data_IF_920258422547
#
_entry.id   IF_920258422547
#
_cell.length_a   1.000
_cell.length_b   1.000
_cell.length_c   1.000
_cell.angle_alpha   90.00
_cell.angle_beta   90.00
_cell.angle_gamma   90.00
#
_symmetry.space_group_name_H-M   'P 1'
#
loop_
_entity.id
_entity.type
_entity.pdbx_description
1 polymer ?
#
# COMPACT_ATOMS: atom_id res chain seq x y z
N UNK A 1 -23.36 -3.73 9.46
CA UNK A 1 -23.23 -4.27 8.72
C UNK A 1 -22.28 -3.85 7.72
N UNK A 2 -21.45 -2.62 7.64
CA UNK A 2 -20.20 -1.89 7.25
C UNK A 2 -18.92 -2.60 7.80
N UNK A 3 -18.90 -2.40 9.03
CA UNK A 3 -17.83 -3.34 10.04
C UNK A 3 -17.80 -4.45 9.84
N UNK A 4 -18.41 -5.61 9.43
CA UNK A 4 -18.35 -6.52 9.05
C UNK A 4 -17.90 -6.85 7.91
N UNK A 5 -18.39 -6.38 7.06
CA UNK A 5 -17.84 -6.13 5.23
C UNK A 5 -16.01 -5.47 5.30
N UNK A 6 -15.90 -5.27 6.22
CA UNK A 6 -14.69 -4.29 6.72
C UNK A 6 -13.41 -5.58 7.11
N UNK A 7 -14.05 -6.27 7.71
CA UNK A 7 -13.27 -7.46 8.65
C UNK A 7 -12.84 -8.57 7.42
N UNK A 8 -14.19 -9.24 6.43
CA UNK A 8 -14.10 -9.68 5.23
C UNK A 8 -12.98 -9.10 4.68
N UNK A 9 -12.97 -8.13 3.73
CA UNK A 9 -11.76 -7.62 2.61
C UNK A 9 -10.43 -7.72 3.67
N UNK A 10 -10.65 -7.27 5.07
CA UNK A 10 -8.86 -7.81 5.30
C UNK A 10 -8.71 -8.84 5.89
N UNK A 11 -9.53 -9.67 5.70
CA UNK A 11 -9.28 -11.49 5.76
C UNK A 11 -9.03 -11.81 3.86
N UNK A 12 -9.72 -11.05 3.09
CA UNK A 12 -9.02 -11.03 1.77
C UNK A 12 -7.20 -10.70 1.34
N UNK A 13 -7.41 -9.93 2.07
CA UNK A 13 -6.09 -9.21 2.12
C UNK A 13 -4.56 -10.40 2.51
N UNK A 14 -5.15 -10.41 3.70
CA UNK A 14 -4.12 -11.45 4.24
C UNK A 14 -4.13 -12.44 3.53
N UNK A 15 -4.81 -12.99 2.94
CA UNK A 15 -4.68 -14.13 1.87
C UNK A 15 -4.04 -13.92 0.87
N UNK A 16 -4.05 -12.78 0.02
CA UNK A 16 -3.16 -12.27 -0.85
C UNK A 16 -1.97 -11.93 -0.69
N UNK A 17 -1.10 -11.47 0.49
CA UNK A 17 -0.25 -11.31 1.12
C UNK A 17 0.42 -12.81 1.32
N UNK A 18 -0.52 -13.78 2.10
CA UNK A 18 0.12 -15.49 1.62
C UNK A 18 0.47 -15.35 0.54
N UNK A 19 -0.41 -15.72 -0.35
CA UNK A 19 -0.33 -16.17 -1.75
C UNK A 19 0.73 -15.46 -2.33
N UNK A 20 1.14 -14.07 -1.91
CA UNK A 20 2.30 -13.49 -2.91
C UNK A 20 3.72 -13.87 -2.36
N UNK A 21 3.46 -14.26 -1.49
CA UNK A 21 4.83 -14.09 -0.55
C UNK A 21 5.34 -15.48 -0.94
N UNK A 22 4.35 -16.39 -0.75
CA UNK A 22 4.73 -18.07 -0.54
C UNK A 22 5.03 -18.26 -2.42
N UNK A 23 4.40 -17.62 -3.10
CA UNK A 23 4.67 -17.77 -4.67
C UNK A 23 6.06 -16.90 -4.62
N UNK A 24 6.10 -15.90 -3.88
CA UNK A 24 8.09 -15.60 -3.96
C UNK A 24 8.64 -16.75 -2.93
N UNK A 25 8.99 -17.18 -2.17
CA UNK A 25 9.08 -18.21 -1.77
C UNK A 25 9.82 -19.48 -3.37
N UNK A 26 8.84 -20.24 -3.55
CA UNK A 26 8.60 -20.87 -4.05
C UNK A 26 9.15 -20.75 -5.86
N UNK A 27 8.98 -19.52 -6.37
CA UNK A 27 9.62 -19.12 -7.71
C UNK A 27 10.25 -18.05 -8.02
N UNK A 28 11.21 -17.94 -7.02
CA UNK A 28 12.62 -17.00 -7.28
C UNK A 28 12.97 -16.52 -8.74
N UNK A 29 12.50 -15.53 -9.01
CA UNK A 29 13.74 -15.36 -10.54
C UNK A 29 12.43 -15.04 -11.56
N UNK A 30 10.71 -15.22 -11.06
CA UNK A 30 9.67 -14.24 -11.65
C UNK A 30 9.33 -13.10 -12.57
N UNK A 31 9.29 -13.17 -13.48
CA UNK A 31 9.08 -11.60 -14.13
C UNK A 31 7.81 -11.31 -13.66
N UNK A 32 7.69 -9.97 -12.81
CA UNK A 32 6.65 -9.60 -12.17
C UNK A 32 6.22 -8.31 -12.51
N UNK A 33 6.88 -7.85 -13.09
CA UNK A 33 7.00 -5.98 -14.15
C UNK A 33 5.21 -5.99 -14.20
N UNK A 34 4.33 -6.41 -15.21
CA UNK A 34 3.19 -6.54 -15.25
C UNK A 34 2.12 -6.11 -14.41
N UNK A 35 2.42 -7.06 -13.14
CA UNK A 35 1.67 -6.82 -11.85
C UNK A 35 2.32 -5.45 -11.06
N UNK A 36 3.38 -5.66 -10.97
CA UNK A 36 4.34 -4.22 -10.23
C UNK A 36 3.33 -2.59 -11.09
N UNK A 37 3.11 -3.14 -12.76
CA UNK A 37 2.85 -1.90 -13.11
C UNK A 37 1.42 -1.64 -13.24
N UNK A 38 0.48 -2.73 -13.36
CA UNK A 38 -0.73 -2.62 -13.07
C UNK A 38 -1.11 -2.54 -11.71
N UNK A 39 -0.63 -2.81 -10.44
CA UNK A 39 -0.64 -2.16 -9.15
C UNK A 39 -0.04 -0.95 -9.26
N UNK A 40 0.58 -0.12 -9.92
CA UNK A 40 1.02 0.61 -9.88
C UNK A 40 -0.80 2.57 -10.29
N UNK A 41 -0.53 1.44 -11.54
CA UNK A 41 -1.32 2.07 -11.94
C UNK A 41 -3.34 2.21 -11.33
N UNK A 42 -3.19 1.13 -10.77
CA UNK A 42 -4.60 0.74 -9.60
C UNK A 42 -4.63 1.68 -8.32
N UNK A 43 -3.10 1.97 -7.75
CA UNK A 43 -2.99 3.08 -6.78
C UNK A 43 -3.54 4.20 -7.52
N UNK A 44 -2.51 4.94 -8.20
CA UNK A 44 -2.71 6.19 -8.35
C UNK A 44 -4.24 6.65 -9.28
N UNK A 45 -5.29 5.39 -10.11
CA UNK A 45 -6.50 5.23 -10.45
C UNK A 45 -7.47 5.65 -9.13
N UNK A 46 -7.13 5.22 -8.09
CA UNK A 46 -8.12 4.92 -7.07
C UNK A 46 -7.93 6.36 -5.92
N UNK A 47 -6.72 6.72 -5.67
CA UNK A 47 -5.97 8.29 -5.39
C UNK A 47 -6.61 9.37 -5.99
N UNK A 48 -7.11 9.16 -7.13
CA UNK A 48 -7.54 10.20 -8.19
C UNK A 48 -8.89 10.30 -8.19
N UNK A 49 -9.90 9.04 -8.59
CA UNK A 49 -10.96 9.08 -9.15
C UNK A 49 -11.88 8.81 -7.92
N UNK A 50 -11.13 8.30 -6.44
CA UNK A 50 -12.43 8.14 -5.35
C UNK A 50 -11.74 8.80 -3.67
N UNK A 51 -10.37 8.89 -3.90
CA UNK A 51 -9.95 9.14 -2.03
C UNK A 51 -9.89 10.64 -2.11
N UNK A 52 -9.41 10.97 -2.92
CA UNK A 52 -8.87 12.89 -3.09
C UNK A 52 -10.40 13.72 -3.02
N UNK A 53 -11.39 13.16 -4.01
CA UNK A 53 -12.62 13.24 -4.53
C UNK A 53 -13.60 13.35 -3.37
N UNK A 54 -13.74 11.89 -2.42
CA UNK A 54 -14.27 11.86 -1.36
C UNK A 54 -13.77 12.59 -0.52
N UNK A 55 -12.83 12.84 0.21
CA UNK A 55 -12.14 13.96 1.05
C UNK A 55 -12.31 15.05 0.98
N UNK A 56 -12.23 15.20 -0.63
CA UNK A 56 -12.79 17.09 -0.84
C UNK A 56 -14.10 17.22 -0.68
N UNK A 57 -14.71 16.19 -0.62
CA UNK A 57 -16.55 16.23 -0.04
C UNK A 57 -16.97 16.50 1.12
N UNK A 58 -16.31 15.41 1.96
CA UNK A 58 -16.22 15.27 3.13
C UNK A 58 -15.85 16.73 4.21
N UNK A 59 -14.54 17.39 3.46
CA UNK A 59 -14.00 18.44 3.88
C UNK A 59 -14.86 19.75 3.41
N UNK A 60 -15.76 19.80 2.91
CA UNK A 60 -16.36 20.81 2.14
C UNK A 60 -17.59 20.67 3.93
N UNK A 61 -18.33 19.38 3.87
CA UNK A 61 -19.03 19.05 5.11
C UNK A 61 -18.70 19.60 6.42
N UNK A 62 -17.38 19.11 6.28
CA UNK A 62 -17.13 19.09 7.99
C UNK A 62 -16.16 20.66 8.45
N UNK A 63 -16.28 21.40 6.91
CA UNK A 63 -15.85 23.24 7.16
C UNK A 63 -14.24 22.80 6.90
N UNK A 64 -13.71 21.67 6.59
CA UNK A 64 -12.18 21.78 6.77
C UNK A 64 -11.58 22.58 5.66
N UNK A 65 -10.52 23.49 5.76
CA UNK A 65 -10.27 23.65 4.29
C UNK A 65 -9.84 23.30 3.25
N UNK A 66 -10.00 23.11 1.97
CA UNK A 66 -9.59 22.72 0.80
C UNK A 66 -7.90 22.78 0.73
N UNK A 67 -7.86 24.01 1.10
CA UNK A 67 -5.92 24.01 0.73
C UNK A 67 -5.36 22.86 1.54
N UNK A 68 -5.70 22.93 3.19
CA UNK A 68 -5.29 22.43 4.19
C UNK A 68 -5.09 20.67 3.98
N UNK A 69 -6.37 20.03 3.42
CA UNK A 69 -6.63 18.99 2.94
C UNK A 69 -5.68 18.41 2.09
N UNK A 70 -5.52 19.55 0.96
CA UNK A 70 -4.13 19.49 -0.36
C UNK A 70 -2.73 19.30 0.31
N UNK A 71 -2.68 20.27 1.33
CA UNK A 71 -1.43 20.20 2.03
C UNK A 71 -1.19 18.84 2.80
N UNK A 72 -2.26 18.49 3.36
CA UNK A 72 -2.26 16.69 4.11
C UNK A 72 -1.64 15.78 2.87
N UNK A 73 -2.58 15.88 1.53
CA UNK A 73 -1.85 14.71 0.94
C UNK A 73 0.12 14.85 0.36
N UNK A 74 0.15 16.28 0.12
CA UNK A 74 1.67 16.58 0.27
C UNK A 74 2.54 15.97 0.99
N UNK A 75 2.11 16.72 2.10
CA UNK A 75 3.04 15.89 3.53
C UNK A 75 3.50 14.60 3.24
N UNK A 76 1.88 14.01 3.30
CA UNK A 76 1.67 12.34 3.54
C UNK A 76 3.33 11.61 2.43
N UNK A 77 2.84 11.91 0.97
CA UNK A 77 3.79 11.92 0.12
C UNK A 77 5.27 12.19 0.71
N UNK A 78 5.43 12.98 0.90
CA UNK A 78 6.87 13.63 1.62
C UNK A 78 7.33 12.75 2.64
N UNK A 79 6.41 12.41 3.67
CA UNK A 79 6.47 11.08 5.21
C UNK A 79 7.09 10.52 4.42
N UNK A 80 6.68 9.38 3.49
CA UNK A 80 6.74 8.54 2.87
C UNK A 80 8.14 8.47 1.90
N UNK A 81 8.56 9.49 0.98
CA UNK A 81 9.71 10.00 0.52
C UNK A 81 10.52 10.04 1.96
N UNK A 82 10.60 10.61 2.63
CA UNK A 82 11.66 10.96 3.62
C UNK A 82 12.04 9.08 3.91
N UNK A 83 10.60 8.67 5.02
CA UNK A 83 11.31 7.37 5.46
C UNK A 83 12.03 6.33 4.27
N UNK A 84 11.45 6.53 2.96
CA UNK A 84 12.21 5.40 2.36
C UNK A 84 14.06 6.01 2.01
N UNK A 85 13.77 7.57 1.68
CA UNK A 85 15.19 7.98 1.73
C UNK A 85 16.08 7.87 3.08
N UNK A 86 15.47 7.78 4.11
CA UNK A 86 16.12 7.35 5.61
C UNK A 86 16.43 5.84 5.57
N UNK A 87 15.39 4.83 5.00
CA UNK A 87 16.10 3.32 4.89
C UNK A 87 16.87 3.16 3.94
N UNK A 88 17.10 3.91 2.91
CA UNK A 88 18.41 3.55 1.78
C UNK A 88 19.93 4.16 2.59
N UNK A 89 19.33 5.18 3.16
CA UNK A 89 20.68 6.12 3.68
C UNK A 89 21.65 5.25 4.72
N UNK A 90 20.33 4.59 5.38
CA UNK A 90 21.25 3.46 7.29
C UNK A 90 21.35 2.49 6.29
N UNK A 91 21.13 1.97 4.91
CA UNK A 91 21.39 1.16 3.95
C UNK A 91 23.21 1.42 3.60
N UNK A 92 23.02 2.10 2.97
CA UNK A 92 24.61 2.55 2.35
C UNK A 92 25.33 2.85 3.35
N UNK A 93 25.62 3.52 4.70
CA UNK A 93 25.98 3.42 5.66
C UNK A 93 26.83 2.48 6.22
N UNK A 94 25.86 1.17 6.56
CA UNK A 94 26.17 0.12 7.43
C UNK A 94 27.07 -1.14 6.11
N UNK A 95 27.25 -0.50 5.03
CA UNK A 95 27.85 -1.62 4.15
C UNK A 95 29.29 -0.97 4.11
N UNK A 96 29.52 -0.19 4.54
CA UNK A 96 30.86 0.02 4.81
C UNK A 96 31.64 0.03 6.04
N UNK A 97 30.76 -1.00 6.83
CA UNK A 97 30.97 -1.72 8.15
C UNK A 97 31.31 -3.03 8.29
N UNK A 98 32.34 -3.60 8.27
CA UNK A 98 32.55 -4.84 7.95
C UNK A 98 31.71 -5.82 8.97
N UNK A 99 31.22 -5.25 10.17
CA UNK A 99 30.63 -5.89 11.47
C UNK A 99 28.82 -6.11 11.58
N UNK A 100 28.19 -5.46 10.72
CA UNK A 100 26.96 -5.54 10.60
C UNK A 100 26.45 -5.70 9.51
N UNK A 101 26.18 -7.40 8.86
CA UNK A 101 25.83 -7.90 7.49
C UNK A 101 24.79 -7.37 7.21
N UNK A 102 24.31 -7.60 6.26
CA UNK A 102 23.28 -7.32 5.21
C UNK A 102 22.05 -7.58 5.51
N UNK A 103 21.69 -8.48 7.05
CA UNK A 103 20.28 -8.82 7.30
C UNK A 103 19.99 -8.02 8.48
N UNK A 104 20.72 -6.88 9.04
CA UNK A 104 19.92 -6.10 9.63
C UNK A 104 19.04 -5.00 8.78
N UNK A 105 19.64 -4.75 7.34
CA UNK A 105 19.51 -3.90 6.26
C UNK A 105 18.07 -4.63 5.86
N UNK A 106 18.06 -6.29 5.01
CA UNK A 106 16.54 -6.62 5.10
C UNK A 106 15.56 -6.58 6.29
N UNK A 107 16.05 -6.61 7.95
CA UNK A 107 14.82 -6.53 8.37
C UNK A 107 14.10 -5.32 8.58
N UNK A 108 15.40 -4.05 8.70
CA UNK A 108 14.58 -2.85 9.00
C UNK A 108 13.55 -2.20 7.40
N UNK A 109 14.34 -2.88 6.36
CA UNK A 109 12.92 -2.63 5.17
C UNK A 109 11.65 -3.75 4.87
N UNK A 110 11.54 -4.79 5.97
CA UNK A 110 10.20 -5.76 6.09
C UNK A 110 9.73 -4.71 7.13
N UNK A 111 10.51 -4.06 8.09
CA UNK A 111 9.49 -3.36 9.15
C UNK A 111 9.06 -2.41 8.24
N UNK A 112 9.70 -1.75 7.82
CA UNK A 112 8.99 -0.72 6.59
C UNK A 112 7.74 -1.26 6.24
N UNK A 113 8.06 -1.76 5.75
CA UNK A 113 7.11 -2.80 4.95
C UNK A 113 5.66 -3.42 5.96
N UNK A 114 5.88 -4.07 6.81
CA UNK A 114 4.78 -4.50 8.17
C UNK A 114 3.82 -2.70 8.48
N UNK A 115 4.79 -2.11 8.68
CA UNK A 115 4.13 -0.54 8.91
C UNK A 115 3.78 -0.03 7.78
N UNK A 116 3.81 -0.33 6.44
CA UNK A 116 3.12 -0.10 5.78
C UNK A 116 1.63 -0.66 5.14
N UNK A 117 1.70 -2.00 5.76
CA UNK A 117 0.86 -2.97 5.52
C UNK A 117 -0.44 -2.59 6.85
N UNK A 118 -0.14 -1.84 7.82
CA UNK A 118 -1.00 -1.83 9.12
C UNK A 118 -1.56 -0.61 8.78
N UNK A 119 -0.83 0.37 8.24
CA UNK A 119 -1.39 1.71 7.35
C UNK A 119 -2.45 1.30 6.70
N UNK A 120 -2.56 0.18 5.81
CA UNK A 120 -3.60 0.00 4.26
C UNK A 120 -4.40 -0.68 5.55
N UNK A 121 -4.67 -1.61 6.30
CA UNK A 121 -5.54 -1.83 7.20
C UNK A 121 -6.62 -0.84 7.56
N UNK A 122 -5.55 0.17 8.46
CA UNK A 122 -6.41 1.41 8.81
C UNK A 122 -7.04 2.43 7.72
N UNK A 123 -6.16 1.97 6.56
CA UNK A 123 -6.83 2.83 5.34
C UNK A 123 -8.41 2.01 5.04
N UNK A 124 -8.41 0.70 5.04
CA UNK A 124 -9.54 -0.13 4.70
C UNK A 124 -10.69 0.30 6.09
N UNK A 125 -10.33 0.18 7.31
CA UNK A 125 -11.32 0.30 8.23
C UNK A 125 -11.57 1.46 7.94
N UNK A 126 -10.58 2.96 7.68
CA UNK A 126 -11.53 4.49 7.45
C UNK A 126 -12.22 4.45 6.43
N UNK A 127 -11.95 3.56 5.43
CA UNK A 127 -13.01 3.87 4.20
C UNK A 127 -14.10 2.64 4.31
N UNK A 128 -14.79 2.11 5.12
CA UNK A 128 -15.15 1.20 5.12
C UNK A 128 -16.54 2.01 6.95
N UNK A 129 -15.71 2.85 6.98
CA UNK A 129 -15.99 3.99 8.25
C UNK A 129 -17.49 5.12 7.45
N UNK A 130 -16.37 5.31 6.29
CA UNK A 130 -16.82 6.61 5.47
C UNK A 130 -18.28 5.94 4.82
N UNK A 131 -18.68 4.73 4.09
CA UNK A 131 -19.22 3.67 3.23
C UNK A 131 -18.81 2.67 2.21
N UNK A 132 -19.51 1.96 2.55
CA UNK A 132 -19.54 0.33 1.37
C UNK A 132 -18.75 0.82 0.43
N UNK A 133 -19.05 1.40 -0.27
CA UNK A 133 -18.74 1.60 -2.08
C UNK A 133 -16.65 2.33 -1.83
N UNK A 134 -16.56 3.29 -1.35
CA UNK A 134 -15.07 3.56 -1.13
C UNK A 134 -14.50 2.41 -0.45
N UNK A 135 -15.05 1.81 0.97
CA UNK A 135 -14.45 0.53 1.65
C UNK A 135 -14.20 -0.39 0.45
N UNK A 136 -15.01 -0.76 -0.32
CA UNK A 136 -14.76 -1.75 -1.82
C UNK A 136 -13.82 -1.42 -2.25
N UNK A 137 -13.59 -0.36 -2.65
CA UNK A 137 -12.61 0.47 -3.61
C UNK A 137 -11.71 0.56 -2.81
N UNK A 138 -11.01 0.53 -2.09
CA UNK A 138 -9.77 1.01 -0.97
C UNK A 138 -9.42 -0.67 -0.92
N UNK A 139 -10.16 -1.58 -0.37
CA UNK A 139 -10.04 -2.74 -0.42
C UNK A 139 -9.81 -3.49 -1.38
N UNK A 140 -10.09 -3.15 -2.65
CA UNK A 140 -9.80 -3.70 -3.92
C UNK A 140 -8.26 -3.43 -4.29
N UNK A 141 -8.23 -2.03 -4.15
CA UNK A 141 -6.87 -1.58 -4.38
C UNK A 141 -5.40 -2.01 -3.76
N UNK A 142 -6.05 -2.07 -2.66
CA UNK A 142 -4.62 -3.21 -1.07
C UNK A 142 -4.61 -3.85 -1.61
N UNK A 143 -5.90 -5.05 -2.05
CA UNK A 143 -5.66 -6.72 -2.53
C UNK A 143 -4.72 -6.46 -3.75
N UNK A 144 -4.79 -5.79 -4.64
CA UNK A 144 -4.01 -5.69 -5.85
C UNK A 144 -2.27 -5.54 -5.59
N UNK A 145 -2.22 -4.40 -4.68
CA UNK A 145 -0.71 -4.08 -4.28
C UNK A 145 0.01 -4.81 -3.41
N UNK A 146 -0.79 -5.05 -1.88
CA UNK A 146 -0.36 -6.13 -1.44
C UNK A 146 0.30 -7.50 -1.93
N UNK A 147 -0.42 -7.93 -3.04
CA UNK A 147 0.66 -8.84 -3.58
C UNK A 147 1.90 -8.50 -4.16
N UNK A 148 1.95 -7.41 -4.58
CA UNK A 148 2.83 -7.01 -5.24
C UNK A 148 4.29 -6.89 -4.36
N UNK A 149 3.92 -6.34 -2.85
CA UNK A 149 4.71 -5.64 -1.99
C UNK A 149 4.81 -6.90 -0.80
N UNK A 150 4.34 -7.94 -0.72
CA UNK A 150 4.92 -8.98 -0.24
C UNK A 150 6.15 -10.17 -0.89
N UNK A 151 5.41 -9.91 -2.14
CA UNK A 151 6.67 -9.97 -3.15
C UNK A 151 8.70 -10.08 -2.70
N UNK A 152 8.11 -8.72 -2.15
CA UNK A 152 9.01 -7.36 -1.95
C UNK A 152 9.67 -7.70 -0.84
N UNK A 153 8.59 -8.24 0.84
CA UNK A 153 9.34 -8.13 1.66
C UNK A 153 10.14 -9.36 1.94
N UNK A 154 9.64 -10.85 1.10
CA UNK A 154 10.15 -11.92 0.85
C UNK A 154 11.03 -11.80 0.15
N UNK A 155 11.89 -11.05 -1.00
CA UNK A 155 12.42 -10.95 -1.79
C UNK A 155 13.97 -10.22 -1.09
N UNK A 156 13.36 -9.25 -0.37
CA UNK A 156 14.30 -7.99 0.48
C UNK A 156 15.07 -9.09 1.56
N UNK A 157 14.26 -9.47 2.37
CA UNK A 157 14.83 -10.65 3.26
C UNK A 157 15.98 -12.13 2.45
N UNK A 158 15.64 -12.62 1.50
CA UNK A 158 16.23 -13.54 0.91
C UNK A 158 17.59 -12.79 0.80
N UNK A 159 17.36 -11.54 0.00
CA UNK A 159 18.74 -10.95 -0.90
C UNK A 159 19.42 -10.34 0.58
N UNK A 160 18.73 -10.24 1.63
CA UNK A 160 20.06 -9.68 2.88
C UNK A 160 20.04 -11.08 3.44
N UNK A 161 20.57 -12.00 2.87
CA UNK A 161 21.34 -13.22 3.45
C UNK A 161 20.23 -13.88 4.84
N UNK A 162 18.92 -13.77 4.82
CA UNK A 162 17.99 -14.34 5.80
C UNK A 162 17.79 -15.79 5.47
N UNK A 163 17.15 -16.67 6.17
CA UNK A 163 16.99 -17.59 6.28
C UNK A 163 15.17 -17.83 5.46
N UNK A 164 14.92 -18.90 4.23
CA UNK A 164 13.51 -18.63 4.11
C UNK A 164 12.41 -18.76 5.11
N UNK A 165 12.94 -19.43 6.63
CA UNK A 165 12.29 -19.56 7.38
C UNK A 165 12.10 -18.21 7.97
N UNK A 166 12.94 -17.24 8.62
CA UNK A 166 12.71 -16.07 8.37
C UNK A 166 12.33 -14.82 7.77
N UNK A 167 12.54 -15.18 6.47
CA UNK A 167 11.49 -14.17 5.22
C UNK A 167 9.96 -14.65 5.53
N UNK A 168 9.94 -16.20 5.91
CA UNK A 168 8.56 -16.52 6.01
C UNK A 168 7.56 -15.80 7.15
N UNK A 169 8.85 -15.61 8.24
CA UNK A 169 7.98 -15.07 9.74
C UNK A 169 7.81 -13.44 9.29
N UNK A 170 8.15 -12.92 8.77
CA UNK A 170 8.02 -11.45 8.19
C UNK A 170 7.00 -11.48 7.63
N UNK A 171 6.84 -12.76 6.43
CA UNK A 171 5.18 -12.43 5.76
C UNK A 171 3.82 -12.85 6.38
N UNK A 172 4.33 -13.75 7.68
CA UNK A 172 3.59 -13.78 8.71
C UNK A 172 3.08 -12.37 9.22
N UNK A 173 4.22 -11.91 9.92
CA UNK A 173 3.66 -10.48 10.59
C UNK A 173 2.93 -9.54 9.08
N UNK A 174 3.46 -9.26 8.08
CA UNK A 174 3.10 -8.67 6.91
C UNK A 174 1.53 -8.45 6.91
N UNK A 175 0.87 -10.24 6.89
CA UNK A 175 -0.12 -10.44 6.57
C UNK A 175 -1.18 -9.59 7.60
N UNK A 176 -0.51 -10.08 8.97
CA UNK A 176 -1.05 -9.63 9.76
C UNK A 176 -1.97 -8.19 10.33
N UNK A 177 -0.67 -7.62 9.55
CA UNK A 177 -0.68 -6.42 10.66
C UNK A 177 -1.72 -5.59 9.76
N UNK A 178 -2.26 -5.44 8.76
CA UNK A 178 -3.32 -4.97 8.32
C UNK A 178 -4.86 -5.13 9.13
N UNK A 179 -4.96 -6.66 9.37
CA UNK A 179 -5.95 -6.78 10.22
C UNK A 179 -6.32 -6.37 11.40
N UNK A 180 -4.91 -5.86 12.09
CA UNK A 180 -4.46 -5.02 13.46
C UNK A 180 -5.08 -3.92 13.00
N UNK A 181 -4.83 -3.18 12.15
CA UNK A 181 -5.23 -1.62 10.86
C UNK A 181 -6.26 -1.72 11.57
N UNK A 182 -6.71 -2.36 10.17
CA UNK A 182 -8.53 -2.04 10.19
C UNK A 182 -9.03 -2.60 11.90
N UNK A 183 -8.65 -3.25 12.62
CA UNK A 183 -9.77 -3.56 13.47
C UNK A 183 -9.48 -2.50 14.45
N UNK A 184 -8.33 -1.55 14.88
CA UNK A 184 -8.17 -0.45 15.68
C UNK A 184 -8.89 0.23 14.87
N UNK A 185 -9.08 0.87 13.47
CA UNK A 185 -10.01 1.98 13.19
C UNK A 185 -11.64 1.38 12.69
N UNK A 186 -11.90 0.11 13.10
CA UNK A 186 -12.95 -0.06 12.84
C UNK A 186 -14.01 -0.19 14.36
N UNK A 187 -13.44 -0.17 15.48
CA UNK A 187 -13.69 -0.19 16.72
C UNK A 187 -13.44 0.71 17.22
N UNK A 188 -12.51 2.02 16.88
CA UNK A 188 -12.26 3.15 17.51
C UNK A 188 -13.35 4.09 16.86
N UNK A 189 -14.20 4.95 17.82
CA UNK A 189 -14.98 6.10 16.92
C UNK A 189 -14.05 6.76 16.60
N UNK A 190 -14.11 7.57 14.98
CA UNK A 190 -13.46 8.46 14.61
C UNK A 190 -13.92 10.21 14.68
N UNK A 191 -13.62 10.53 14.90
CA UNK A 191 -14.37 12.04 15.02
C UNK A 191 -14.56 12.64 13.18
N UNK A 192 -15.05 13.01 12.85
CA UNK A 192 -15.92 13.05 11.63
C UNK A 192 -14.91 14.57 10.97
N UNK A 193 -14.28 15.33 11.66
CA UNK A 193 -13.43 16.20 11.21
C UNK A 193 -11.98 15.32 10.83
N UNK A 194 -11.72 14.59 11.04
CA UNK A 194 -10.21 13.85 11.04
C UNK A 194 -10.25 12.89 10.07
N UNK A 195 -11.78 12.31 9.49
CA UNK A 195 -11.51 11.43 8.26
C UNK A 195 -11.58 12.26 7.14
N UNK A 196 -11.22 13.48 6.65
CA UNK A 196 -11.18 13.87 4.93
C UNK A 196 -9.55 14.04 5.59
N UNK A 197 -8.66 14.18 6.62
CA UNK A 197 -7.00 13.93 7.14
C UNK A 197 -6.64 12.70 6.85
N UNK A 198 -7.17 11.65 6.93
CA UNK A 198 -7.02 10.30 6.97
C UNK A 198 -7.65 9.98 5.12
N UNK A 199 -7.93 10.44 4.93
CA UNK A 199 -8.32 10.01 3.36
C UNK A 199 -7.67 10.95 2.50
N UNK A 200 -7.09 12.05 2.99
CA UNK A 200 -5.78 12.51 2.22
C UNK A 200 -4.31 12.06 2.96
N UNK A 201 -4.14 11.84 3.82
CA UNK A 201 -3.13 11.19 3.96
C UNK A 201 -2.69 9.83 3.43
N UNK A 202 -3.45 8.66 3.26
CA UNK A 202 -3.85 7.73 2.15
C UNK A 202 -3.56 7.47 1.18
N UNK A 203 -4.80 8.70 0.50
CA UNK A 203 -4.51 9.68 -1.13
C UNK A 203 -2.98 9.80 -1.30
N UNK A 204 -1.75 10.58 -0.30
CA UNK A 204 -0.56 10.78 -0.58
C UNK A 204 0.34 9.61 -0.32
N UNK A 205 -0.04 8.78 0.55
CA UNK A 205 0.62 6.92 0.64
C UNK A 205 0.75 6.36 -0.67
N UNK A 206 -0.38 6.49 -1.34
CA UNK A 206 -0.84 5.44 -2.55
C UNK A 206 -0.38 5.93 -3.42
N UNK A 207 -0.32 7.63 -3.90
CA UNK A 207 0.23 8.56 -4.68
C UNK A 207 2.25 7.84 -4.99
N UNK A 208 1.98 7.94 -3.53
CA UNK A 208 3.75 7.83 -3.29
C UNK A 208 4.34 6.15 -3.83
N UNK A 209 3.78 5.34 -2.99
CA UNK A 209 3.64 4.16 -3.46
C UNK A 209 3.91 3.45 -5.04
N UNK A 210 2.43 4.06 -5.60
CA UNK A 210 2.29 3.73 -7.14
C UNK A 210 3.46 4.64 -7.82
N UNK A 211 3.83 5.81 -7.70
CA UNK A 211 4.65 6.42 -8.58
C UNK A 211 5.68 6.33 -8.07
N UNK A 212 6.68 6.34 -7.19
CA UNK A 212 7.96 6.20 -6.84
C UNK A 212 8.52 4.54 -6.25
N UNK A 213 7.42 4.07 -5.84
CA UNK A 213 8.44 2.63 -5.63
C UNK A 213 7.98 1.41 -6.75
N UNK A 214 6.08 1.18 -7.13
CA UNK A 214 6.00 0.28 -7.74
C UNK A 214 6.04 0.66 -9.29
N UNK A 215 5.82 2.01 -9.82
CA UNK A 215 6.13 2.19 -11.45
C UNK A 215 7.99 2.06 -11.50
N UNK A 216 8.53 2.76 -10.84
CA UNK A 216 9.94 2.32 -11.30
C UNK A 216 10.47 1.03 -11.16
N UNK A 217 9.78 0.02 -10.52
CA UNK A 217 10.61 -1.45 -9.88
C UNK A 217 9.60 -1.74 -11.30
N UNK A 218 8.57 -1.69 -11.50
CA UNK A 218 8.21 -2.51 -12.70
C UNK A 218 9.02 -1.91 -14.22
N UNK A 219 9.81 -0.86 -14.32
CA UNK A 219 10.09 -0.96 -15.43
C UNK A 219 11.92 -0.62 -15.18
N UNK A 220 12.33 -0.98 -13.87
CA UNK A 220 14.01 -1.39 -13.73
C UNK A 220 14.29 -2.47 -14.82
N UNK A 221 14.17 -3.40 -15.27
CA UNK A 221 15.31 -3.91 -16.56
C UNK A 221 14.65 -3.97 -17.79
N UNK A 222 13.33 -3.48 -17.95
CA UNK A 222 12.77 -3.62 -18.82
C UNK A 222 11.68 -2.44 -19.46
N UNK A 223 11.99 -1.56 -20.25
CA UNK A 223 11.02 -0.71 -20.99
C UNK A 223 10.55 -1.43 -22.15
N UNK A 224 8.95 -1.18 -22.11
CA UNK A 224 7.77 -2.25 -23.09
C UNK A 224 6.57 -1.55 -22.73
N UNK A 225 5.87 -1.55 -23.85
CA UNK A 225 4.59 -1.03 -24.38
C UNK A 225 3.38 -1.91 -23.70
N UNK A 226 3.62 -3.11 -22.95
CA UNK A 226 2.63 -4.29 -22.53
C UNK A 226 2.89 -4.03 -20.76
N UNK A 227 4.12 -3.20 -20.05
CA UNK A 227 4.16 -2.13 -18.85
C UNK A 227 3.13 -0.98 -19.06
N UNK A 228 3.34 -0.61 -19.95
CA UNK A 228 2.67 1.17 -20.06
C UNK A 228 0.95 0.44 -20.01
N UNK A 229 0.84 -0.40 -21.07
CA UNK A 229 -0.18 -0.69 -20.98
C UNK A 229 -1.04 -2.06 -19.79
N UNK A 230 -0.15 -2.31 -18.79
CA UNK A 230 -0.78 -2.85 -17.51
C UNK A 230 -0.83 -1.54 -16.91
N UNK A 231 -0.27 -0.61 -16.61
CA UNK A 231 -0.25 0.56 -15.81
C UNK A 231 -2.06 1.04 -16.45
N UNK A 232 -2.15 1.41 -17.59
CA UNK A 232 -2.80 2.05 -18.03
C UNK A 232 -4.46 1.26 -17.70
N UNK A 233 -4.27 0.13 -17.58
CA UNK A 233 -5.66 -0.74 -17.51
C UNK A 233 -5.61 -0.76 -15.86
N UNK A 234 -4.83 -0.99 -14.66
CA UNK A 234 -4.79 -0.52 -13.63
C UNK A 234 -5.95 0.97 -13.49
N UNK A 235 -5.49 1.92 -14.05
CA UNK A 235 -5.89 3.24 -13.98
C UNK A 235 -7.20 3.02 -14.26
N UNK A 236 -7.75 2.37 -15.46
CA UNK A 236 -8.90 2.35 -16.24
C UNK A 236 -10.12 1.27 -15.76
N UNK A 237 -9.15 0.13 -15.21
CA UNK A 237 -10.12 -0.74 -14.24
C UNK A 237 -10.46 0.03 -12.77
N UNK A 238 -9.47 1.06 -12.07
CA UNK A 238 -9.97 1.28 -10.86
C UNK A 238 -11.11 2.27 -11.53
N UNK A 239 -10.97 2.75 -12.67
CA UNK A 239 -11.89 4.52 -13.15
C UNK A 239 -13.79 3.54 -12.98
N UNK A 240 -13.27 2.45 -14.08
CA UNK A 240 -14.95 1.78 -14.24
C UNK A 240 -14.98 1.08 -13.09
N UNK A 241 -14.84 0.98 -11.79
CA UNK A 241 -15.37 0.09 -11.38
C UNK A 241 -15.82 1.58 -10.28
N UNK A 242 -15.10 2.51 -10.21
CA UNK A 242 -15.91 3.84 -9.60
C UNK A 242 -16.89 4.36 -10.21
N UNK A 243 -16.85 4.24 -11.69
CA UNK A 243 -18.38 4.57 -12.21
C UNK A 243 -19.62 3.25 -12.03
N UNK A 244 -19.03 2.43 -11.85
CA UNK A 244 -20.06 0.96 -11.53
C UNK A 244 -20.77 1.14 -10.24
N UNK A 245 -20.26 1.54 -9.31
CA UNK A 245 -20.13 1.48 -7.86
C UNK A 245 -20.57 2.43 -7.23
N UNK A 246 -20.51 3.94 -8.37
CA UNK A 246 -21.51 5.10 -8.04
C UNK A 246 -22.84 4.84 -8.64
N UNK A 247 -23.73 4.25 -9.04
CA UNK A 247 -24.78 4.29 -9.68
C UNK A 247 -25.39 3.20 -9.06
#
# INVERSE_FOLDING_TARGET
MQVSYGFLFVALTFFSTLIGGVFTLRRVGANLNMLFAFAAGALIGISFFDIIPEAAALSADTGVPLNLLMSTIVLAFLVFHTLDQCFLCLHTKNDEHPGHGPQISGIVKASGLTLHSFLDGVAIGTAFYVGFELGLLVALAVVFHDFSDDLNTVMVMLRSGSTPRTAFRWLVMDSVTPILGATATLLTPIPVYVIPFLLAFFAGEFLYLGATDLLPEAHRHETSFKLLFATILGVAMMFATTQILKF
#
